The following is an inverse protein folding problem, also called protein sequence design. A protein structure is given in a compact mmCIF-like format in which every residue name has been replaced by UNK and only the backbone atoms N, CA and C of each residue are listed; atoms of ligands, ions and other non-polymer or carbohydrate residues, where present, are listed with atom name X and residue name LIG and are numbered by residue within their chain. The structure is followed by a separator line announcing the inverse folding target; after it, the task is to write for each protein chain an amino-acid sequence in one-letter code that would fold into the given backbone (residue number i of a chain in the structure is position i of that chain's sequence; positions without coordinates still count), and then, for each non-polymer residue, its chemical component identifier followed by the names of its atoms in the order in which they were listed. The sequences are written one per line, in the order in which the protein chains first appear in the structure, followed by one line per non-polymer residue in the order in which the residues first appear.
data_IF_305242740353
#
_entry.id   IF_305242740353
#
_cell.length_a   1.000
_cell.length_b   1.000
_cell.length_c   1.000
_cell.angle_alpha   90.00
_cell.angle_beta   90.00
_cell.angle_gamma   90.00
#
_symmetry.space_group_name_H-M   'P 1'
#
loop_
_entity.id
_entity.type
_entity.pdbx_description
1 polymer ?
#
# COMPACT_ATOMS: atom_id res chain seq x y z
N UNK A 1 -46.23 -0.59 -2.53
CA UNK A 1 -45.16 -0.18 -1.95
C UNK A 1 -44.49 0.80 -3.08
N UNK A 2 -44.21 1.72 -2.95
CA UNK A 2 -43.36 2.85 -3.63
C UNK A 2 -41.77 1.94 -3.62
N UNK A 3 -41.18 1.79 -5.09
CA UNK A 3 -39.67 1.28 -5.03
C UNK A 3 -38.77 2.29 -4.40
N UNK A 4 -38.79 3.07 -3.87
CA UNK A 4 -37.70 4.32 -3.35
C UNK A 4 -38.20 4.09 -1.98
N UNK A 5 -39.29 4.14 -1.43
CA UNK A 5 -39.68 3.71 0.16
C UNK A 5 -38.66 3.16 1.14
N UNK A 6 -38.45 3.01 2.07
CA UNK A 6 -37.36 3.30 2.67
C UNK A 6 -37.40 1.67 3.47
N UNK A 7 -38.97 1.19 3.51
CA UNK A 7 -39.57 0.00 3.90
C UNK A 7 -39.42 -0.96 2.93
N UNK A 8 -39.06 -0.64 1.67
CA UNK A 8 -39.02 -1.66 0.30
C UNK A 8 -37.28 -1.67 0.29
N UNK A 9 -36.99 -0.69 0.43
CA UNK A 9 -35.72 -0.34 -0.15
C UNK A 9 -34.09 -0.85 1.16
N UNK A 10 -34.95 -0.48 1.92
CA UNK A 10 -33.62 -0.61 3.26
C UNK A 10 -33.36 -1.99 3.25
N UNK A 11 -34.07 -3.68 3.01
CA UNK A 11 -33.41 -4.33 3.23
C UNK A 11 -32.47 -4.61 1.93
N UNK A 12 -32.64 -4.36 1.02
CA UNK A 12 -31.58 -4.13 -0.24
C UNK A 12 -30.00 -3.55 0.19
N UNK A 13 -30.62 -1.65 0.60
CA UNK A 13 -29.20 -1.33 1.01
C UNK A 13 -28.27 -1.94 2.17
N UNK A 14 -29.03 -2.74 3.32
CA UNK A 14 -28.33 -3.50 4.00
C UNK A 14 -28.00 -4.67 3.88
N UNK A 15 -28.33 -5.16 2.66
CA UNK A 15 -27.69 -6.38 1.91
C UNK A 15 -26.93 -5.98 1.32
N UNK A 16 -26.15 -5.16 0.47
CA UNK A 16 -25.23 -4.45 -0.21
C UNK A 16 -24.36 -4.32 0.71
N UNK A 17 -24.60 -3.48 1.87
CA UNK A 17 -23.86 -2.93 2.80
C UNK A 17 -22.80 -4.19 3.24
N UNK A 18 -23.52 -5.44 4.12
CA UNK A 18 -23.12 -6.50 4.44
C UNK A 18 -22.45 -7.19 3.39
N UNK A 19 -22.40 -7.08 1.68
CA UNK A 19 -22.07 -7.90 0.68
C UNK A 19 -20.49 -7.06 1.02
N UNK A 20 -20.11 -5.67 1.20
CA UNK A 20 -19.08 -5.14 1.33
C UNK A 20 -18.29 -5.52 2.22
N UNK A 21 -19.24 -6.03 3.64
CA UNK A 21 -18.17 -5.90 4.59
C UNK A 21 -17.86 -7.46 4.92
N UNK A 22 -18.20 -8.18 3.90
CA UNK A 22 -17.98 -9.59 3.50
C UNK A 22 -17.05 -9.98 2.68
N UNK A 23 -17.32 -8.73 1.81
CA UNK A 23 -15.88 -8.98 0.60
C UNK A 23 -14.60 -8.31 1.21
N UNK A 24 -14.66 -7.34 2.05
CA UNK A 24 -13.97 -6.44 2.59
C UNK A 24 -13.22 -7.20 3.66
N UNK A 25 -13.82 -8.23 4.61
CA UNK A 25 -13.32 -9.64 5.02
C UNK A 25 -12.56 -10.40 4.47
N UNK A 26 -13.20 -10.84 3.28
CA UNK A 26 -12.83 -12.19 2.79
C UNK A 26 -11.42 -11.37 1.89
N UNK A 27 -10.98 -10.08 1.50
CA UNK A 27 -9.90 -9.81 1.14
C UNK A 27 -9.01 -9.56 1.67
N UNK A 28 -9.19 -9.03 2.73
CA UNK A 28 -8.25 -9.07 3.78
C UNK A 28 -7.61 -10.42 4.24
N UNK A 29 -8.71 -11.73 4.74
CA UNK A 29 -8.13 -12.44 4.82
C UNK A 29 -7.06 -13.76 3.54
N UNK A 30 -7.59 -13.44 2.27
CA UNK A 30 -7.11 -13.56 0.91
C UNK A 30 -5.40 -13.10 1.05
N UNK A 31 -5.83 -11.71 0.74
CA UNK A 31 -4.13 -10.75 1.04
C UNK A 31 -3.50 -11.55 2.35
N UNK A 32 -4.02 -11.76 3.48
CA UNK A 32 -2.98 -12.03 4.83
C UNK A 32 -2.61 -13.78 4.41
N UNK A 33 -3.11 -14.48 3.60
CA UNK A 33 -2.29 -15.78 3.19
C UNK A 33 -1.11 -15.75 2.21
N UNK A 34 -1.46 -14.39 1.22
CA UNK A 34 -0.03 -13.98 0.82
C UNK A 34 0.69 -13.83 1.38
N UNK A 35 0.32 -12.88 2.36
CA UNK A 35 1.77 -11.98 3.06
C UNK A 35 2.54 -12.95 3.76
N UNK A 36 1.63 -14.07 4.83
CA UNK A 36 2.71 -14.29 5.74
C UNK A 36 3.77 -16.10 5.42
N UNK A 37 2.77 -15.54 3.85
CA UNK A 37 3.99 -16.64 2.66
C UNK A 37 5.40 -16.11 2.48
N UNK A 38 5.39 -14.35 2.62
CA UNK A 38 6.53 -13.67 2.62
C UNK A 38 7.29 -14.05 3.68
N UNK A 39 8.73 -14.14 3.25
CA UNK A 39 9.91 -13.97 4.49
C UNK A 39 10.88 -12.68 4.18
N UNK A 40 11.61 -12.51 5.77
CA UNK A 40 11.94 -11.23 5.58
C UNK A 40 13.37 -11.71 5.83
N UNK A 41 14.29 -11.70 4.32
CA UNK A 41 15.70 -11.99 4.48
C UNK A 41 16.93 -11.29 4.27
N UNK A 42 17.64 -11.14 4.97
CA UNK A 42 19.08 -10.39 4.83
C UNK A 42 20.09 -11.14 4.56
N UNK A 43 21.07 -10.25 4.13
CA UNK A 43 22.21 -10.62 3.78
C UNK A 43 23.01 -10.48 5.74
N UNK A 44 22.95 -9.96 6.37
CA UNK A 44 23.93 -9.78 7.40
C UNK A 44 22.35 -9.65 8.19
N UNK A 45 22.61 -9.22 9.74
CA UNK A 45 22.11 -8.82 11.23
C UNK A 45 21.67 -7.46 10.63
N UNK A 46 20.39 -7.17 9.89
CA UNK A 46 19.61 -5.71 9.90
C UNK A 46 19.72 -4.67 11.39
N UNK A 47 20.30 -3.76 11.69
CA UNK A 47 20.19 -3.06 12.76
C UNK A 47 18.65 -2.50 13.09
N UNK A 48 18.23 -2.46 14.03
CA UNK A 48 16.65 -2.56 14.57
C UNK A 48 16.26 -1.49 14.23
N UNK A 49 16.44 -0.74 13.90
CA UNK A 49 15.73 0.82 13.33
C UNK A 49 15.15 0.86 11.60
N UNK A 50 16.38 0.28 11.13
CA UNK A 50 16.42 -0.60 9.37
C UNK A 50 15.87 -1.10 9.57
N UNK A 51 15.58 -2.28 10.38
CA UNK A 51 14.17 -3.47 10.46
C UNK A 51 13.16 -2.44 10.40
N UNK A 52 13.03 -1.98 11.66
CA UNK A 52 11.62 -1.51 11.57
C UNK A 52 11.01 -0.46 10.67
N UNK A 53 12.04 0.44 10.65
CA UNK A 53 11.47 1.37 8.89
C UNK A 53 11.20 0.40 7.68
N UNK A 54 11.35 -0.74 7.74
CA UNK A 54 11.53 -1.86 6.31
C UNK A 54 10.45 -2.30 6.33
N UNK A 55 9.90 -3.36 7.91
CA UNK A 55 9.08 -3.92 8.21
C UNK A 55 7.61 -3.04 8.20
N UNK A 56 7.60 -1.72 8.84
CA UNK A 56 6.87 -0.71 8.90
C UNK A 56 6.36 -0.62 7.08
N UNK A 57 7.12 -0.18 5.90
CA UNK A 57 7.11 -0.40 4.59
C UNK A 57 6.11 -1.32 4.34
N UNK A 58 6.71 -2.38 4.33
CA UNK A 58 6.14 -3.57 3.84
C UNK A 58 4.58 -3.89 4.57
N UNK A 59 4.29 -2.92 5.65
CA UNK A 59 3.04 -3.36 5.97
C UNK A 59 2.15 -2.27 5.29
N UNK A 60 2.73 -1.05 5.30
CA UNK A 60 2.24 -0.26 4.64
C UNK A 60 2.07 -0.09 3.05
N UNK A 61 3.01 -0.85 2.15
CA UNK A 61 2.29 -1.53 1.50
C UNK A 61 1.62 -2.59 1.11
N UNK A 62 1.59 -3.28 1.56
CA UNK A 62 0.50 -4.37 1.85
C UNK A 62 -0.81 -3.93 1.80
N UNK A 63 -1.25 -3.28 3.54
CA UNK A 63 -2.46 -2.36 2.95
C UNK A 63 -2.71 -1.85 1.74
N UNK A 64 -1.57 -0.85 1.17
CA UNK A 64 -2.39 0.22 0.19
C UNK A 64 -2.43 -0.94 -1.15
N UNK A 65 -1.67 -1.67 -1.46
CA UNK A 65 -1.67 -2.55 -2.08
C UNK A 65 -3.07 -3.75 -2.08
N UNK A 66 -3.23 -3.93 -1.21
CA UNK A 66 -4.86 -5.03 -0.95
C UNK A 66 -5.92 -3.51 -1.17
N UNK A 67 -5.60 -2.92 -0.59
CA UNK A 67 -7.03 -1.90 -0.78
C UNK A 67 -7.56 -1.13 -1.90
N UNK A 68 -5.85 -0.90 -3.02
CA UNK A 68 -6.44 -0.53 -4.54
C UNK A 68 -6.48 -1.92 -5.32
N UNK A 69 -6.45 -3.35 -4.81
CA UNK A 69 -7.21 -4.31 -5.83
C UNK A 69 -8.59 -4.80 -5.39
N UNK A 70 -9.02 -4.30 -4.72
CA UNK A 70 -10.71 -4.13 -3.56
C UNK A 70 -11.08 -3.42 -4.21
N UNK A 71 -10.77 -1.73 -4.49
CA UNK A 71 -11.04 -1.00 -4.84
C UNK A 71 -11.44 -0.56 -6.68
N UNK A 72 -10.37 -1.49 -7.30
CA UNK A 72 -10.10 -1.81 -8.80
C UNK A 72 -11.39 -2.59 -8.97
N UNK A 73 -11.88 -3.98 -8.44
CA UNK A 73 -12.88 -4.41 -8.33
C UNK A 73 -13.90 -3.99 -8.38
N UNK A 74 -14.31 -3.10 -7.42
CA UNK A 74 -15.43 -2.44 -7.16
C UNK A 74 -15.71 -1.63 -8.49
N UNK A 75 -14.71 -1.10 -8.48
CA UNK A 75 -14.66 0.07 -10.06
C UNK A 75 -14.94 -0.41 -11.25
N UNK A 76 -14.77 -1.92 -11.43
CA UNK A 76 -14.43 -2.35 -12.45
C UNK A 76 -16.29 -2.91 -12.67
N UNK A 77 -16.48 -3.12 -11.64
CA UNK A 77 -17.99 -4.01 -11.57
C UNK A 77 -18.96 -2.70 -11.94
N UNK A 78 -18.80 -1.47 -11.23
CA UNK A 78 -19.44 0.02 -11.29
C UNK A 78 -19.16 0.59 -12.81
N UNK A 79 -18.18 0.66 -13.28
CA UNK A 79 -18.20 1.17 -14.55
C UNK A 79 -18.72 0.31 -15.82
N UNK A 80 -18.44 -0.82 -15.82
CA UNK A 80 -19.17 -2.46 -16.16
C UNK A 80 -20.57 -2.30 -16.68
N UNK A 81 -21.23 -2.12 -15.02
CA UNK A 81 -22.50 -1.90 -14.99
C UNK A 81 -23.62 -1.33 -15.22
N UNK A 82 -22.63 0.62 -15.47
CA UNK A 82 -22.82 1.71 -16.22
C UNK A 82 -22.79 1.51 -18.10
N UNK A 83 -21.62 1.18 -18.09
CA UNK A 83 -21.36 1.06 -19.57
C UNK A 83 -21.98 0.07 -20.50
N UNK A 84 -22.51 -0.58 -19.71
CA UNK A 84 -24.11 -1.75 -20.14
C UNK A 84 -25.33 -1.37 -20.03
N UNK A 85 -25.72 -0.65 -19.58
CA UNK A 85 -26.66 -0.34 -19.34
C UNK A 85 -27.66 -1.24 -18.29
N UNK A 86 -26.47 -1.76 -17.49
CA UNK A 86 -27.40 -3.16 -16.96
C UNK A 86 -29.20 -3.09 -16.19
N UNK A 87 -29.89 -3.86 -16.78
CA UNK A 87 -31.02 -3.32 -15.81
C UNK A 87 -30.89 -3.87 -14.21
N UNK A 88 -31.26 -2.96 -13.64
CA UNK A 88 -31.87 -2.99 -11.90
C UNK A 88 -32.39 -3.96 -11.55
N UNK A 89 -32.45 -5.41 -10.72
CA UNK A 89 -33.33 -6.12 -10.69
C UNK A 89 -34.22 -5.39 -9.55
N UNK A 90 -34.37 -4.65 -8.73
CA UNK A 90 -35.01 -3.47 -8.48
C UNK A 90 -36.32 -2.53 -9.24
N UNK A 91 -35.88 -2.58 -10.92
CA UNK A 91 -36.36 -1.33 -11.85
C UNK A 91 -35.78 0.08 -11.65
N UNK A 92 -34.62 0.37 -10.67
CA UNK A 92 -34.22 1.17 -10.00
C UNK A 92 -33.84 2.50 -10.98
N UNK A 93 -33.25 1.52 -12.42
CA UNK A 93 -32.36 2.51 -13.10
C UNK A 93 -33.56 2.92 -14.47
N UNK A 94 -34.39 1.51 -15.01
CA UNK A 94 -35.39 1.98 -15.88
C UNK A 94 -36.55 0.81 -15.30
N UNK A 95 -37.54 1.32 -16.08
CA UNK A 95 -39.05 1.14 -16.02
C UNK A 95 -39.18 0.26 -17.39
N UNK A 96 -40.10 -0.87 -17.61
CA UNK A 96 -40.40 -1.63 -18.72
C UNK A 96 -41.84 -1.00 -18.88
N UNK A 97 -42.53 -0.61 -20.54
CA UNK A 97 -43.71 -0.41 -20.64
C UNK A 97 -44.45 -1.11 -21.41
N UNK A 98 -44.85 -2.33 -21.81
CA UNK A 98 -45.57 -2.37 -22.88
C UNK A 98 -46.81 -1.69 -23.54
N UNK A 99 -46.45 -0.91 -24.65
CA UNK A 99 -47.71 -0.46 -25.26
C UNK A 99 -48.20 -0.95 -26.52
N UNK A 100 -47.90 -2.57 -26.83
CA UNK A 100 -48.82 -3.30 -27.57
C UNK A 100 -47.97 -4.40 -27.59
N UNK A 101 -48.34 -6.04 -27.79
CA UNK A 101 -48.23 -7.02 -27.38
C UNK A 101 -46.87 -7.52 -28.40
N UNK A 102 -46.32 -6.52 -28.88
CA UNK A 102 -44.78 -6.55 -30.11
C UNK A 102 -43.80 -5.65 -29.24
N UNK A 103 -44.26 -4.81 -28.51
CA UNK A 103 -43.42 -3.69 -28.26
C UNK A 103 -43.11 -3.49 -27.11
N UNK A 104 -41.92 -3.69 -26.59
CA UNK A 104 -41.45 -3.42 -24.79
C UNK A 104 -40.77 -2.13 -24.88
N UNK A 105 -41.01 -1.14 -24.46
CA UNK A 105 -40.08 0.12 -24.21
C UNK A 105 -39.15 0.25 -22.67
N UNK A 106 -38.30 0.79 -22.81
CA UNK A 106 -37.44 1.29 -21.68
C UNK A 106 -37.66 2.63 -21.57
N UNK A 107 -37.86 3.17 -20.17
CA UNK A 107 -37.77 4.55 -20.14
C UNK A 107 -36.90 4.86 -18.59
N UNK A 108 -35.68 5.66 -18.87
CA UNK A 108 -34.91 5.87 -17.80
C UNK A 108 -35.51 6.53 -16.60
N UNK A 109 -35.78 6.20 -15.17
CA UNK A 109 -35.54 6.99 -14.04
C UNK A 109 -35.22 8.15 -14.27
N UNK A 110 -35.45 9.02 -13.26
CA UNK A 110 -34.57 10.47 -13.63
C UNK A 110 -35.00 11.17 -11.49
N UNK A 111 -33.89 11.04 -10.60
CA UNK A 111 -33.94 11.50 -9.58
C UNK A 111 -32.97 12.92 -9.23
N UNK A 112 -33.63 13.64 -8.61
CA UNK A 112 -33.31 15.07 -8.86
C UNK A 112 -32.68 16.05 -9.97
N UNK A 113 -33.51 15.55 -10.90
CA UNK A 113 -33.12 16.20 -12.21
C UNK A 113 -32.03 14.92 -12.87
N UNK A 114 -31.69 14.28 -12.50
CA UNK A 114 -30.35 13.20 -13.03
C UNK A 114 -30.87 12.37 -13.40
N UNK A 115 -30.48 11.75 -14.83
CA UNK A 115 -31.46 10.78 -15.45
C UNK A 115 -30.18 9.36 -15.55
N UNK A 116 -31.05 8.30 -14.80
CA UNK A 116 -29.90 6.98 -14.94
C UNK A 116 -29.38 6.32 -16.17
N UNK A 117 -30.02 7.43 -17.71
CA UNK A 117 -29.26 7.19 -18.80
C UNK A 117 -28.36 7.61 -18.69
N UNK A 118 -28.02 9.03 -18.26
CA UNK A 118 -26.85 9.73 -18.20
C UNK A 118 -25.92 9.26 -17.53
N UNK A 119 -26.66 9.08 -16.04
CA UNK A 119 -25.27 8.89 -14.83
C UNK A 119 -26.00 7.42 -14.13
N UNK A 120 -24.75 6.60 -13.82
CA UNK A 120 -25.41 5.88 -12.57
C UNK A 120 -25.34 6.36 -11.30
N UNK A 121 -24.67 7.31 -11.12
CA UNK A 121 -24.38 8.02 -9.27
C UNK A 121 -25.67 8.91 -9.27
N UNK A 122 -26.99 8.64 -9.75
CA UNK A 122 -28.37 9.77 -9.28
C UNK A 122 -28.48 9.27 -8.55
N UNK A 123 -29.13 9.98 -6.79
CA UNK A 123 -29.52 9.69 -5.94
C UNK A 123 -30.21 10.41 -5.43
N UNK A 124 -30.97 10.62 -4.33
CA UNK A 124 -31.66 10.64 -3.73
C UNK A 124 -32.11 10.57 -2.14
N UNK A 125 -32.19 11.64 -1.65
CA UNK A 125 -32.89 10.84 -0.30
C UNK A 125 -33.76 9.88 -0.17
N UNK A 126 -33.42 8.45 1.03
CA UNK A 126 -34.74 7.61 0.75
C UNK A 126 -35.75 8.16 1.69
N UNK A 127 -37.23 8.36 1.14
CA UNK A 127 -38.19 8.85 1.92
C UNK A 127 -38.88 7.47 2.53
N UNK A 128 -39.94 7.95 2.98
CA UNK A 128 -40.71 7.49 3.64
C UNK A 128 -42.19 7.98 3.27
N UNK A 129 -42.80 7.18 2.44
CA UNK A 129 -44.02 7.65 2.15
C UNK A 129 -45.48 7.14 2.96
N UNK A 130 -46.29 8.16 2.91
CA UNK A 130 -47.48 8.07 4.15
C UNK A 130 -48.61 7.37 2.43
N UNK A 131 -48.75 5.91 2.92
CA UNK A 131 -49.49 5.57 1.99
C UNK A 131 -51.12 5.80 1.33
N UNK A 132 -51.75 6.39 2.36
CA UNK A 132 -52.99 6.96 1.83
C UNK A 132 -52.79 8.73 0.95
N UNK A 133 -51.84 9.30 0.94
CA UNK A 133 -51.66 10.31 0.46
C UNK A 133 -50.75 10.70 -0.11
N UNK A 134 -49.52 9.45 -0.66
CA UNK A 134 -48.66 9.84 -1.88
C UNK A 134 -47.45 10.58 -1.56
N UNK A 135 -47.61 11.22 0.36
CA UNK A 135 -46.26 12.30 0.47
C UNK A 135 -45.06 11.52 1.46
N UNK A 136 -44.45 12.15 1.10
CA UNK A 136 -43.27 12.24 1.74
C UNK A 136 -43.37 12.10 3.06
N UNK A 137 -43.50 11.76 4.65
CA UNK A 137 -43.39 12.13 5.80
C UNK A 137 -42.21 12.23 6.50
N UNK A 138 -41.61 11.28 6.13
CA UNK A 138 -39.58 11.40 6.34
C UNK A 138 -38.37 10.89 5.60
N UNK A 139 -37.31 11.27 5.47
CA UNK A 139 -36.54 11.25 4.66
C UNK A 139 -35.53 10.36 5.57
N UNK A 140 -35.33 9.44 5.87
CA UNK A 140 -34.04 8.74 6.66
C UNK A 140 -33.10 9.11 6.05
N UNK A 141 -32.24 10.30 7.58
CA UNK A 141 -30.89 11.11 7.25
C UNK A 141 -30.02 9.89 7.19
N UNK A 142 -29.36 10.42 6.07
CA UNK A 142 -27.52 9.72 5.59
C UNK A 142 -27.81 8.66 4.47
N UNK A 143 -29.38 8.49 4.06
CA UNK A 143 -29.30 6.96 3.53
C UNK A 143 -30.37 7.48 1.78
N UNK A 144 -29.67 7.01 0.78
CA UNK A 144 -29.75 7.31 -0.05
C UNK A 144 -30.31 6.15 -1.13
N UNK A 145 -31.22 6.38 -1.96
CA UNK A 145 -31.52 5.50 -3.25
C UNK A 145 -31.27 6.22 -4.56
N UNK A 146 -31.07 5.42 -5.60
CA UNK A 146 -31.06 6.30 -6.97
C UNK A 146 -31.19 4.51 -7.73
N UNK A 147 -30.27 5.01 -8.69
CA UNK A 147 -29.98 4.72 -10.38
C UNK A 147 -30.11 2.87 -9.60
N UNK A 148 -28.82 2.83 -9.34
CA UNK A 148 -28.26 1.27 -8.47
C UNK A 148 -27.98 1.52 -6.70
N UNK A 149 -28.21 0.49 -6.41
CA UNK A 149 -28.35 0.55 -4.67
C UNK A 149 -26.46 0.66 -4.29
N UNK A 150 -25.54 -0.23 -5.17
CA UNK A 150 -24.36 0.27 -4.89
C UNK A 150 -23.86 1.72 -5.04
N UNK A 151 -23.92 2.86 -5.94
CA UNK A 151 -24.00 3.84 -5.95
C UNK A 151 -24.85 5.00 -5.31
N UNK A 152 -26.05 4.41 -4.83
CA UNK A 152 -26.80 5.42 -3.53
C UNK A 152 -25.78 5.03 -2.42
N UNK A 153 -25.34 3.60 -2.27
CA UNK A 153 -24.94 3.26 -0.47
C UNK A 153 -23.92 3.74 -1.05
N UNK A 154 -23.19 3.86 -1.49
CA UNK A 154 -21.70 4.45 -1.88
C UNK A 154 -21.85 6.33 -1.29
N UNK A 155 -22.75 6.79 -1.38
CA UNK A 155 -23.23 8.20 -0.95
C UNK A 155 -23.81 8.72 0.11
N UNK A 156 -24.54 6.73 0.69
CA UNK A 156 -25.18 7.27 2.26
C UNK A 156 -24.18 7.00 2.79
N UNK A 157 -24.22 7.05 4.39
CA UNK A 157 -23.68 7.33 5.62
C UNK A 157 -24.56 6.84 6.40
N UNK A 158 -24.25 6.36 7.52
CA UNK A 158 -24.86 5.63 8.95
C UNK A 158 -25.37 6.63 10.26
N UNK A 159 -25.20 8.11 9.74
CA UNK A 159 -25.39 8.79 10.58
C UNK A 159 -27.09 8.67 11.68
N UNK A 160 -28.06 8.29 10.93
CA UNK A 160 -29.23 8.04 11.49
C UNK A 160 -29.02 6.54 12.53
N UNK A 161 -28.36 6.05 12.51
CA UNK A 161 -28.06 4.50 12.92
C UNK A 161 -27.41 4.72 14.41
N UNK A 162 -26.35 6.12 14.81
CA UNK A 162 -26.03 6.46 15.63
C UNK A 162 -27.01 7.15 16.58
N UNK A 163 -28.19 8.09 16.01
CA UNK A 163 -29.55 8.60 16.70
C UNK A 163 -30.32 7.77 17.40
N UNK A 164 -30.48 7.86 18.62
CA UNK A 164 -31.67 6.74 18.90
C UNK A 164 -32.98 7.90 18.36
N UNK A 165 -32.92 8.81 18.28
CA UNK A 165 -34.93 9.50 17.96
C UNK A 165 -34.68 9.29 16.74
N UNK A 166 -33.46 9.01 15.65
CA UNK A 166 -33.91 8.34 14.24
C UNK A 166 -33.99 7.18 14.00
N UNK A 167 -33.67 6.21 15.16
CA UNK A 167 -34.06 4.60 15.06
C UNK A 167 -35.48 4.62 15.37
N UNK A 168 -35.98 5.62 16.70
CA UNK A 168 -37.14 5.82 17.32
C UNK A 168 -38.52 5.83 16.07
N UNK A 169 -38.08 7.33 15.04
CA UNK A 169 -38.96 7.20 14.08
C UNK A 169 -39.23 6.31 13.06
N UNK A 170 -37.92 6.13 12.65
CA UNK A 170 -37.74 5.06 11.68
C UNK A 170 -38.85 3.64 12.09
N UNK A 171 -38.45 3.15 13.75
CA UNK A 171 -39.54 2.28 14.34
C UNK A 171 -40.63 2.53 13.74
N UNK A 172 -41.15 3.94 14.11
CA UNK A 172 -42.57 3.82 14.21
C UNK A 172 -43.42 3.84 12.75
N UNK A 173 -42.82 3.71 11.57
CA UNK A 173 -43.01 3.63 10.88
C UNK A 173 -43.49 1.84 10.00
N UNK A 174 -42.80 0.92 10.96
CA UNK A 174 -42.66 -0.35 11.18
C UNK A 174 -44.27 -0.96 11.37
N UNK A 175 -44.60 -1.86 11.09
CA UNK A 175 -45.97 -2.47 11.77
C UNK A 175 -45.66 -2.63 12.88
N UNK A 176 -46.76 -2.48 14.22
CA UNK A 176 -46.91 -2.55 15.71
C UNK A 176 -46.47 -4.29 15.82
N UNK A 177 -46.56 -5.24 14.58
CA UNK A 177 -46.25 -6.46 15.05
C UNK A 177 -44.90 -7.20 14.72
N UNK A 178 -43.75 -5.82 14.16
CA UNK A 178 -42.29 -6.17 14.23
C UNK A 178 -42.12 -5.39 15.61
N UNK A 179 -41.74 -6.11 16.17
CA UNK A 179 -41.19 -5.49 17.62
C UNK A 179 -39.35 -5.69 17.29
N UNK A 180 -38.96 -4.92 16.75
CA UNK A 180 -37.72 -5.40 16.07
C UNK A 180 -36.72 -4.36 17.40
N UNK A 181 -35.87 -5.07 18.38
CA UNK A 181 -34.86 -4.62 19.16
C UNK A 181 -33.90 -3.74 18.44
N UNK A 182 -34.25 -2.77 17.48
CA UNK A 182 -33.11 -1.60 17.14
C UNK A 182 -31.70 -1.22 18.00
N UNK A 183 -30.85 -1.57 18.24
CA UNK A 183 -29.59 -0.76 19.30
C UNK A 183 -28.74 -0.19 17.63
N UNK A 184 -28.87 1.33 18.76
CA UNK A 184 -27.53 2.51 18.22
C UNK A 184 -26.52 2.03 17.83
N UNK A 185 -26.44 2.24 17.04
CA UNK A 185 -24.31 2.02 16.81
C UNK A 185 -23.66 2.92 18.06
N UNK A 186 -22.43 2.59 18.41
CA UNK A 186 -21.66 3.22 19.49
C UNK A 186 -21.02 4.06 18.89
N UNK A 187 -20.87 5.33 18.90
CA UNK A 187 -20.02 6.51 18.49
C UNK A 187 -18.68 6.27 19.32
N UNK A 188 -18.74 5.66 19.92
CA UNK A 188 -16.95 5.61 21.18
C UNK A 188 -16.40 4.63 20.64
N UNK A 189 -16.98 3.72 19.87
CA UNK A 189 -16.08 2.59 19.22
C UNK A 189 -15.43 3.41 17.70
N UNK A 190 -15.46 4.13 17.30
CA UNK A 190 -15.13 5.19 16.14
C UNK A 190 -14.07 5.32 16.56
N UNK A 191 -13.08 5.18 15.62
CA UNK A 191 -11.70 5.68 15.72
C UNK A 191 -10.83 6.52 14.23
N UNK A 192 -11.33 6.03 13.15
CA UNK A 192 -10.83 6.37 11.94
C UNK A 192 -11.81 7.30 11.25
N UNK A 193 -13.45 6.85 11.59
CA UNK A 193 -14.48 7.10 10.60
C UNK A 193 -15.08 8.05 11.62
N UNK A 194 -16.04 9.89 10.73
CA UNK A 194 -16.96 9.66 11.69
C UNK A 194 -18.55 9.14 11.67
N UNK A 195 -19.41 9.53 12.06
CA UNK A 195 -20.63 9.26 11.69
C UNK A 195 -21.23 9.64 10.78
N UNK A 196 -21.02 10.80 10.47
CA UNK A 196 -21.20 11.20 8.47
C UNK A 196 -20.25 10.82 7.51
N UNK A 197 -19.30 9.92 8.06
CA UNK A 197 -18.49 9.31 6.80
C UNK A 197 -19.25 8.69 5.80
N UNK A 198 -19.27 8.99 4.41
CA UNK A 198 -19.79 8.12 3.91
C UNK A 198 -19.40 6.52 3.79
N UNK A 199 -20.45 5.60 3.01
CA UNK A 199 -19.92 4.17 2.92
C UNK A 199 -18.74 4.33 1.51
N UNK A 200 -18.40 5.16 0.94
CA UNK A 200 -17.34 5.50 -0.05
C UNK A 200 -16.14 5.43 0.54
N UNK A 201 -15.88 6.02 1.79
CA UNK A 201 -15.13 6.32 2.53
C UNK A 201 -14.62 4.97 3.39
N UNK A 202 -15.95 4.37 3.67
CA UNK A 202 -15.26 3.55 4.85
C UNK A 202 -15.00 2.31 3.55
N UNK A 203 -15.36 2.05 2.78
CA UNK A 203 -15.11 0.94 1.30
C UNK A 203 -14.03 1.20 1.07
N UNK A 204 -13.13 2.93 0.86
CA UNK A 204 -12.25 2.83 0.01
C UNK A 204 -10.53 2.49 1.02
N UNK A 205 -11.29 2.43 2.54
CA UNK A 205 -10.21 2.09 3.58
C UNK A 205 -10.62 0.16 4.38
N UNK A 206 -10.94 -0.28 3.42
CA UNK A 206 -11.66 -1.90 3.06
C UNK A 206 -12.56 -2.21 4.82
N UNK A 207 -13.51 -0.73 4.64
CA UNK A 207 -14.54 -0.77 6.23
C UNK A 207 -13.24 -0.87 7.29
N UNK A 208 -11.76 -0.65 7.78
CA UNK A 208 -11.09 -0.97 8.77
C UNK A 208 -11.13 0.26 10.05
N UNK A 209 -11.45 0.11 11.05
CA UNK A 209 -11.17 1.04 11.89
C UNK A 209 -9.77 1.26 12.32
N UNK A 210 -8.88 0.07 12.43
CA UNK A 210 -7.74 0.38 12.99
C UNK A 210 -6.90 -1.27 12.50
N UNK A 211 -5.82 -0.69 11.72
CA UNK A 211 -4.82 -2.20 11.89
C UNK A 211 -3.63 -1.96 12.97
N UNK A 212 -3.94 -3.37 13.79
CA UNK A 212 -3.10 -3.44 14.44
C UNK A 212 -1.92 -4.23 14.36
N UNK A 213 -0.71 -3.51 13.80
CA UNK A 213 0.83 -4.20 13.66
C UNK A 213 1.97 -4.69 14.65
N UNK A 214 2.61 -5.21 14.82
CA UNK A 214 3.53 -5.61 15.96
C UNK A 214 4.75 -6.05 15.29
N UNK A 215 5.99 -5.16 15.69
CA UNK A 215 7.22 -5.95 15.18
C UNK A 215 8.24 -6.44 16.40
N UNK A 216 8.32 -7.98 15.81
CA UNK A 216 9.21 -8.61 17.40
C UNK A 216 10.93 -8.50 16.57
N UNK A 217 11.54 -7.39 17.44
CA UNK A 217 13.20 -7.87 16.52
C UNK A 217 13.95 -8.62 17.18
N UNK A 218 13.15 -8.82 18.25
CA UNK A 218 14.58 -10.06 19.00
C UNK A 218 14.01 -11.46 18.19
N UNK A 219 13.35 -11.82 18.43
CA UNK A 219 12.83 -12.81 17.65
C UNK A 219 13.96 -12.94 15.97
N UNK A 220 13.29 -11.75 15.31
CA UNK A 220 14.59 -11.94 13.86
C UNK A 220 15.76 -11.92 14.44
N UNK A 221 16.49 -11.22 15.49
CA UNK A 221 18.07 -11.31 15.65
C UNK A 221 18.41 -12.71 16.10
N UNK A 222 17.38 -13.48 16.79
CA UNK A 222 17.54 -14.85 17.36
C UNK A 222 17.92 -15.73 16.22
N UNK A 223 17.15 -15.57 14.89
CA UNK A 223 16.97 -16.26 13.51
C UNK A 223 18.12 -15.95 12.95
N UNK A 224 18.30 -14.86 12.92
CA UNK A 224 19.33 -14.13 11.69
C UNK A 224 21.05 -13.70 12.19
N UNK A 225 21.36 -14.02 13.59
CA UNK A 225 22.82 -13.20 14.23
C UNK A 225 23.42 -14.69 13.43
N UNK A 226 24.56 -14.28 13.49
CA UNK A 226 25.85 -14.60 13.38
C UNK A 226 26.51 -15.70 13.53
N UNK A 227 27.03 -17.21 13.36
CA UNK A 227 27.49 -18.17 13.99
C UNK A 227 29.15 -17.37 14.27
N UNK A 228 29.91 -16.19 13.78
CA UNK A 228 30.48 -16.21 14.32
C UNK A 228 31.04 -14.54 13.72
N UNK A 229 31.28 -13.98 14.77
CA UNK A 229 31.53 -12.32 14.52
C UNK A 229 33.05 -11.95 14.11
N UNK A 230 32.92 -11.26 13.12
CA UNK A 230 34.25 -11.27 12.60
C UNK A 230 34.63 -9.49 13.13
N UNK A 231 35.56 -9.37 13.90
CA UNK A 231 36.35 -8.05 14.24
C UNK A 231 37.27 -7.44 13.16
N UNK A 232 36.66 -6.31 12.28
CA UNK A 232 38.25 -5.74 11.68
C UNK A 232 39.00 -4.46 12.95
N UNK A 233 39.99 -5.32 12.88
CA UNK A 233 40.88 -4.00 13.83
C UNK A 233 41.52 -2.98 12.64
N UNK A 234 40.62 -2.03 12.85
CA UNK A 234 41.45 -0.75 12.41
C UNK A 234 42.76 0.02 13.78
N UNK A 235 43.74 -1.02 13.49
CA UNK A 235 44.92 -0.50 14.00
C UNK A 235 45.41 1.14 13.13
N UNK A 236 44.93 1.82 14.20
CA UNK A 236 46.05 3.12 13.93
C UNK A 236 47.29 2.96 14.32
N UNK A 237 48.25 2.76 13.04
CA UNK A 237 49.76 2.56 13.24
C UNK A 237 50.91 3.31 14.21
N UNK A 238 50.96 2.38 15.51
CA UNK A 238 51.47 2.85 16.11
C UNK A 238 52.49 3.70 15.98
N UNK A 239 52.98 4.98 16.81
CA UNK A 239 53.89 5.85 16.51
C UNK A 239 55.35 5.24 16.88
N UNK A 240 55.27 3.85 17.47
CA UNK A 240 56.65 2.76 17.10
C UNK A 240 56.89 2.35 15.99
N UNK A 241 55.52 1.84 15.48
CA UNK A 241 55.61 1.17 13.69
C UNK A 241 56.26 1.97 12.98
N UNK A 242 55.81 3.17 12.99
CA UNK A 242 56.09 4.49 11.67
C UNK A 242 57.48 4.64 11.78
N UNK A 243 58.11 5.00 13.17
CA UNK A 243 59.57 4.70 13.59
C UNK A 243 60.23 4.14 13.28
N UNK A 244 59.92 2.74 14.09
CA UNK A 244 60.72 1.34 13.50
C UNK A 244 61.20 1.34 11.83
N UNK A 245 60.04 2.06 10.90
CA UNK A 245 59.85 1.66 9.38
C UNK A 245 60.85 2.45 8.73
N UNK A 246 61.04 3.64 9.49
CA UNK A 246 61.56 4.40 9.09
C UNK A 246 63.49 4.54 9.42
N UNK A 247 63.54 4.05 10.52
CA UNK A 247 65.16 3.37 11.10
C UNK A 247 65.14 2.75 10.40
N UNK A 248 64.38 0.85 9.99
CA UNK A 248 64.74 0.37 9.00
C UNK A 248 64.84 0.80 7.38
N UNK A 249 64.45 1.41 7.39
CA UNK A 249 64.58 1.99 5.72
C UNK A 249 65.77 3.43 5.68
N UNK A 250 65.89 3.86 6.67
CA UNK A 250 67.32 4.49 6.48
C UNK A 250 68.55 3.61 6.29
N UNK A 251 68.57 2.77 7.38
CA UNK A 251 69.34 2.14 7.93
C UNK A 251 69.60 1.16 6.84
N UNK A 252 69.16 0.29 6.12
CA UNK A 252 68.62 -0.60 5.11
C UNK A 252 69.38 0.55 4.17
N UNK A 253 69.13 1.33 3.22
CA UNK A 253 69.12 2.40 2.18
C UNK A 253 70.68 2.59 2.52
N UNK A 254 71.23 3.11 3.74
CA UNK A 254 72.72 2.94 3.90
C UNK A 254 73.54 1.90 3.52
N UNK A 255 73.02 1.11 4.20
CA UNK A 255 73.83 -0.50 4.29
C UNK A 255 73.81 -0.81 2.74
N UNK A 256 73.11 -0.94 1.71
CA UNK A 256 72.74 -1.06 0.65
C UNK A 256 73.80 -0.28 -0.84
N UNK A 257 73.97 0.84 0.04
CA UNK A 257 74.68 2.07 -1.10
C UNK A 257 76.13 1.27 -0.87
N UNK A 258 76.61 1.48 0.45
CA UNK A 258 77.69 1.04 1.02
C UNK A 258 78.22 0.28 0.48
N UNK A 259 77.47 -1.09 0.15
CA UNK A 259 78.04 -2.15 -0.61
C UNK A 259 77.80 -2.37 -2.36
N UNK A 260 76.84 -1.19 -2.85
CA UNK A 260 76.83 -1.60 -4.15
C UNK A 260 77.65 -0.07 -4.93
N UNK A 261 78.12 1.31 -4.09
CA UNK A 261 78.91 1.53 -4.45
C UNK A 261 80.15 0.84 -5.17
N UNK A 262 81.02 0.41 -4.13
CA UNK A 262 82.24 -0.17 -4.36
C UNK A 262 82.12 -0.57 -5.78
N UNK A 263 80.92 -1.61 -5.83
CA UNK A 263 81.06 -2.28 -6.78
C UNK A 263 80.71 -1.98 -8.48
N UNK A 264 80.08 -1.12 -8.22
CA UNK A 264 79.38 -0.01 -9.36
C UNK A 264 80.59 0.72 -9.83
N UNK A 265 81.64 1.23 -9.08
CA UNK A 265 82.64 2.53 -9.23
C UNK A 265 83.96 1.56 -9.63
N UNK A 266 83.96 0.28 -9.50
CA UNK A 266 85.02 -0.35 -9.80
C UNK A 266 84.74 -1.36 -11.23
N UNK A 267 83.35 -1.69 -11.19
CA UNK A 267 82.77 -1.51 -12.82
C UNK A 267 83.01 -0.56 -13.88
N UNK A 268 82.61 0.40 -13.41
CA UNK A 268 83.06 2.07 -14.45
C UNK A 268 84.55 1.84 -14.26
N UNK A 269 85.18 2.14 -13.31
CA UNK A 269 86.47 2.26 -13.55
C UNK A 269 87.31 0.84 -14.47
N UNK A 270 86.75 -0.31 -14.48
CA UNK A 270 87.26 -1.30 -15.65
C UNK A 270 87.08 -1.10 -16.97
N UNK A 271 85.51 -0.55 -16.80
CA UNK A 271 85.17 0.01 -18.60
C UNK A 271 85.75 0.99 -18.86
N UNK A 272 85.93 2.20 -18.05
CA UNK A 272 87.08 3.67 -18.17
C UNK A 272 88.65 2.83 -18.89
N UNK A 273 89.00 2.37 -18.06
CA UNK A 273 90.56 1.53 -18.31
C UNK A 273 90.24 0.56 -19.97
N UNK A 274 89.49 0.32 -19.87
CA UNK A 274 89.26 -0.94 -21.54
C UNK A 274 89.28 0.61 -22.33
N UNK A 275 88.21 1.37 -22.10
CA UNK A 275 87.87 2.44 -23.12
C UNK A 275 89.21 3.73 -23.57
N UNK A 276 90.22 3.45 -22.78
CA UNK A 276 91.50 4.18 -22.93
C UNK A 276 92.52 3.35 -23.80
N UNK A 277 93.18 1.97 -23.04
CA UNK A 277 93.47 0.91 -23.93
C UNK A 277 92.90 0.83 -25.47
N UNK A 278 91.57 1.27 -26.05
CA UNK A 278 91.85 0.78 -27.17
C UNK A 278 92.01 2.32 -27.94
N UNK A 279 92.20 3.51 -27.43
CA UNK A 279 92.67 4.57 -27.76
C UNK A 279 94.14 4.70 -28.07
N UNK A 280 94.93 4.03 -27.56
CA UNK A 280 96.41 3.83 -27.70
C UNK A 280 96.95 2.80 -28.93
N UNK A 281 96.00 1.85 -29.44
CA UNK A 281 96.21 0.81 -29.94
C UNK A 281 95.90 0.95 -31.70
N UNK A 282 95.82 2.48 -32.15
CA UNK A 282 95.91 2.79 -33.51
C UNK A 282 97.09 3.59 -33.40
N UNK A 283 98.49 2.63 -33.84
CA UNK A 283 99.66 3.84 -34.36
C UNK A 283 100.53 2.38 -35.12
N UNK A 284 100.24 1.63 -36.16
CA UNK A 284 101.29 0.32 -36.54
C UNK A 284 102.57 1.60 -37.33
N UNK A 285 103.65 1.07 -37.14
CA UNK A 285 105.17 1.77 -37.77
C UNK A 285 105.18 0.36 -38.57
N UNK A 286 105.94 0.05 -39.69
CA UNK A 286 106.99 -0.49 -40.35
C UNK A 286 107.98 -1.60 -39.92
N UNK A 287 108.01 -2.67 -40.59
CA UNK A 287 109.64 -3.32 -40.82
C UNK A 287 109.82 -4.67 -41.25
N UNK A 288 110.46 -5.34 -42.16
CA UNK A 288 111.35 -4.70 -42.76
C UNK A 288 111.33 -4.72 -44.56
#
# INVERSE_FOLDING_TARGET
LYTDDFRAAGPFIFQALTAFCQLSNQTISNHLVQFYSNQYVSASVTPLQLFQSQTQAFVSQFISSMANDFLLSISTIRKTTQSNSLFSGQQTNYYLMSLSDDYVYTYSYSYSKCSCASSATCAYGCPIYDFNNSKVIFTVPGIYFGCYIIEALLQSNLQCFYNKTCINQIQSYFTKYLSMNLTTLDSSLLIQFGMNSTIQELVDELMVEEWNSSTIYEGYYNECQPSKCSYSYQTKNDAIYIITTLIGLVGGLITVLKLTIPRVVRLIAFCIRRCTVKRNAVSPGIQP
#
